data_IF_742256747220
#
_entry.id   IF_742256747220
#
_cell.length_a   1.000
_cell.length_b   1.000
_cell.length_c   1.000
_cell.angle_alpha   90.00
_cell.angle_beta   90.00
_cell.angle_gamma   90.00
#
_symmetry.space_group_name_H-M   'P 1'
#
loop_
_entity.id
_entity.type
_entity.pdbx_description
1 polymer ?
#
# COMPACT_ATOMS: atom_id res chain seq x y z
N UNK A 1 30.09 6.16 5.67
CA UNK A 1 28.74 5.66 6.23
C UNK A 1 27.74 5.38 4.97
N UNK A 2 27.48 4.32 4.32
CA UNK A 2 26.66 3.88 3.63
C UNK A 2 25.30 3.71 4.06
N UNK A 3 24.67 4.21 3.93
CA UNK A 3 23.04 3.67 4.26
C UNK A 3 22.94 3.16 2.92
N UNK A 4 23.21 1.68 3.08
CA UNK A 4 22.55 0.93 1.92
C UNK A 4 20.96 1.62 1.75
N UNK A 5 20.38 1.86 0.16
CA UNK A 5 19.30 2.30 -0.43
C UNK A 5 17.99 0.89 0.46
N UNK A 6 17.59 1.21 1.04
CA UNK A 6 16.84 0.50 1.91
C UNK A 6 15.72 0.73 1.69
N UNK A 7 14.88 2.13 1.44
CA UNK A 7 13.94 2.59 0.97
C UNK A 7 13.29 2.63 0.07
N UNK A 8 11.92 1.80 -0.67
CA UNK A 8 11.49 2.36 -1.77
C UNK A 8 10.40 2.91 -1.79
N UNK A 9 10.12 3.99 -1.13
CA UNK A 9 8.91 4.99 -0.86
C UNK A 9 7.79 5.14 -2.45
N UNK A 10 6.87 4.32 -2.51
CA UNK A 10 5.76 4.40 -3.29
C UNK A 10 4.52 5.09 -2.71
N UNK A 11 4.28 6.30 -3.79
CA UNK A 11 2.97 6.65 -3.25
C UNK A 11 1.94 7.02 -4.30
N UNK A 12 1.07 6.78 -5.02
CA UNK A 12 -0.05 6.77 -5.61
C UNK A 12 -1.06 6.79 -5.91
N UNK A 13 -2.35 8.00 -6.49
CA UNK A 13 -3.30 7.76 -6.17
C UNK A 13 -4.29 7.22 -7.57
N UNK A 14 -5.54 6.27 -6.99
CA UNK A 14 -6.25 5.41 -8.12
C UNK A 14 -7.48 6.86 -7.95
N UNK A 15 -8.07 6.99 -9.24
CA UNK A 15 -9.18 7.51 -9.58
C UNK A 15 -9.88 6.84 -10.26
N UNK A 16 -11.65 7.13 -10.39
CA UNK A 16 -12.43 6.20 -11.33
C UNK A 16 -12.67 5.02 -11.00
N UNK A 17 -12.56 4.65 -9.33
CA UNK A 17 -12.58 3.30 -9.15
C UNK A 17 -14.45 3.02 -9.36
N UNK A 18 -14.83 1.94 -9.84
CA UNK A 18 -16.43 1.55 -10.24
C UNK A 18 -16.56 0.91 -9.01
N UNK A 19 -17.59 1.04 -8.22
CA UNK A 19 -18.44 0.51 -7.29
C UNK A 19 -19.01 -1.17 -7.92
N UNK A 20 -18.41 -1.83 -6.40
CA UNK A 20 -19.05 -3.62 -7.16
C UNK A 20 -17.69 -4.23 -7.96
N UNK A 21 -17.13 -3.59 -8.47
CA UNK A 21 -15.35 -4.01 -9.29
C UNK A 21 -14.45 -4.17 -7.90
N UNK A 22 -13.67 -5.31 -8.22
CA UNK A 22 -12.67 -6.01 -7.07
C UNK A 22 -11.63 -5.69 -8.14
N UNK A 23 -10.57 -5.04 -7.13
CA UNK A 23 -9.27 -4.56 -7.99
C UNK A 23 -7.88 -4.99 -7.19
N UNK A 24 -7.19 -5.46 -8.08
CA UNK A 24 -6.00 -6.14 -7.77
C UNK A 24 -4.52 -5.09 -7.52
N UNK A 25 -4.08 -4.77 -6.79
CA UNK A 25 -2.77 -4.18 -6.85
C UNK A 25 -1.78 -4.89 -6.48
N UNK A 26 -0.56 -5.12 -7.90
CA UNK A 26 0.25 -6.32 -7.68
C UNK A 26 1.99 -5.26 -7.85
N UNK A 27 2.21 -5.15 -6.17
CA UNK A 27 3.76 -4.15 -6.49
C UNK A 27 5.23 -5.27 -6.67
N UNK A 28 5.42 -5.10 -7.30
CA UNK A 28 6.49 -6.69 -8.21
C UNK A 28 7.70 -6.26 -7.47
N UNK A 29 8.21 -5.18 -7.17
CA UNK A 29 9.76 -4.69 -7.27
C UNK A 29 10.17 -4.50 -5.68
N UNK A 30 9.17 -5.13 -4.88
CA UNK A 30 9.26 -5.07 -3.40
C UNK A 30 10.26 -6.98 -3.48
N UNK A 31 10.47 -7.59 -3.95
CA UNK A 31 11.55 -8.79 -4.10
C UNK A 31 12.94 -8.15 -4.04
N UNK A 32 13.18 -7.78 -2.73
CA UNK A 32 14.78 -7.60 -1.95
C UNK A 32 14.48 -9.31 -1.56
N UNK A 33 15.60 -10.09 -1.24
CA UNK A 33 15.99 -11.09 -0.46
C UNK A 33 15.63 -11.20 1.07
N UNK A 34 15.06 -9.73 1.85
CA UNK A 34 15.00 -9.77 3.15
C UNK A 34 14.10 -8.11 3.34
N UNK A 35 13.50 -8.07 2.46
CA UNK A 35 12.32 -6.89 2.38
C UNK A 35 11.45 -7.24 3.55
N UNK A 36 11.15 -5.96 4.61
CA UNK A 36 10.29 -5.95 5.25
C UNK A 36 8.54 -6.48 4.96
N UNK A 37 8.75 -6.05 3.92
CA UNK A 37 7.47 -7.04 3.41
C UNK A 37 7.20 -8.41 3.20
N UNK A 38 8.54 -9.29 3.27
CA UNK A 38 8.80 -10.82 3.60
C UNK A 38 8.51 -11.12 5.07
N UNK A 39 8.50 -9.89 6.07
CA UNK A 39 8.17 -10.11 7.27
C UNK A 39 7.54 -9.48 7.79
N UNK A 40 5.82 -9.28 7.00
CA UNK A 40 4.49 -9.09 7.53
C UNK A 40 4.46 -7.34 7.46
N UNK A 41 5.04 -6.45 6.90
CA UNK A 41 5.03 -5.22 6.57
C UNK A 41 3.72 -5.42 5.89
N UNK A 42 3.50 -3.96 5.67
CA UNK A 42 1.31 -4.07 4.82
C UNK A 42 1.61 -2.87 4.62
N UNK A 43 1.37 -2.80 3.07
CA UNK A 43 1.12 -1.09 2.53
C UNK A 43 -0.25 -0.29 3.35
N UNK A 44 -0.28 0.82 3.44
CA UNK A 44 -0.67 1.73 3.98
C UNK A 44 -1.71 2.30 2.88
N UNK A 45 -3.03 2.57 3.33
CA UNK A 45 -4.22 2.21 2.23
C UNK A 45 -5.06 3.29 2.47
N UNK A 46 -5.46 4.54 1.80
CA UNK A 46 -6.88 5.14 2.50
C UNK A 46 -7.84 5.27 1.24
N UNK A 47 -8.73 5.22 2.04
CA UNK A 47 -10.01 5.53 1.07
C UNK A 47 -10.61 7.12 1.26
N UNK A 48 -10.52 7.38 0.60
CA UNK A 48 -11.89 8.65 0.39
C UNK A 48 -13.00 8.55 1.16
N UNK A 49 -14.03 7.31 0.43
CA UNK A 49 -15.03 6.78 0.77
C UNK A 49 -15.09 6.79 2.13
N UNK A 50 -14.48 5.92 2.53
CA UNK A 50 -14.32 5.32 4.43
C UNK A 50 -14.04 6.33 4.78
N UNK A 51 -12.64 6.61 4.53
CA UNK A 51 -12.78 8.43 5.57
C UNK A 51 -14.00 9.25 5.66
N UNK A 52 -15.08 9.32 4.68
CA UNK A 52 -16.18 10.76 4.96
C UNK A 52 -17.30 10.02 5.47
N UNK A 53 -17.74 8.23 4.93
CA UNK A 53 -18.74 8.09 5.85
C UNK A 53 -18.11 6.91 7.09
N UNK A 54 -17.09 6.73 7.65
CA UNK A 54 -16.86 5.87 8.40
C UNK A 54 -15.92 6.75 9.54
N UNK A 55 -15.17 7.62 9.07
CA UNK A 55 -13.77 8.44 9.87
C UNK A 55 -12.70 7.54 9.89
N UNK A 56 -12.85 6.77 9.02
CA UNK A 56 -11.39 5.34 8.56
C UNK A 56 -10.27 6.25 8.02
N UNK A 57 -9.05 6.24 9.04
CA UNK A 57 -7.98 6.78 8.36
C UNK A 57 -7.24 6.07 7.94
N UNK A 58 -5.77 6.22 7.68
CA UNK A 58 -4.99 5.40 6.73
C UNK A 58 -4.65 3.69 7.35
N UNK A 59 -4.97 2.33 6.51
CA UNK A 59 -5.10 1.77 7.27
C UNK A 59 -4.11 0.69 6.78
N UNK A 60 -3.39 -0.42 7.57
CA UNK A 60 -2.40 -1.42 7.16
C UNK A 60 -3.66 -2.22 5.94
N UNK A 61 -3.25 -2.34 4.56
CA UNK A 61 -3.94 -2.94 4.10
C UNK A 61 -3.27 -4.41 3.09
N UNK A 62 -3.64 -5.03 2.64
CA UNK A 62 -3.40 -6.61 1.76
C UNK A 62 -2.80 -7.61 2.58
N UNK A 63 -2.48 -8.69 2.02
CA UNK A 63 -2.68 -9.66 1.97
C UNK A 63 -0.35 -10.14 2.44
#
# INVERSE_FOLDING_TARGET
MYTAKHTQWFYFRIRNTRAGVTYRFTITNLMKRRSLYSQGLKPLLYSERAAKENGVGWQRAGS
#
